data_IF_788039845880
#
_entry.id   IF_788039845880
#
_cell.length_a   1.000
_cell.length_b   1.000
_cell.length_c   1.000
_cell.angle_alpha   90.00
_cell.angle_beta   90.00
_cell.angle_gamma   90.00
#
_symmetry.space_group_name_H-M   'P 1'
#
loop_
_entity.id
_entity.type
_entity.pdbx_description
1 polymer ?
#
# COMPACT_ATOMS: atom_id res chain seq x y z
N UNK A 1 -1.44 -13.77 -5.67
CA UNK A 1 -2.44 -12.65 -5.20
C UNK A 1 -3.35 -12.93 -5.06
N UNK A 2 -4.33 -12.38 -4.27
CA UNK A 2 -5.79 -12.82 -3.37
C UNK A 2 -6.74 -12.45 -4.65
N UNK A 3 -7.32 -13.92 -4.42
CA UNK A 3 -8.29 -13.95 -5.66
C UNK A 3 -9.88 -12.98 -5.44
N UNK A 4 -10.27 -12.98 -4.07
CA UNK A 4 -11.15 -12.48 -3.52
C UNK A 4 -11.09 -11.63 -2.39
N UNK A 5 -10.25 -11.88 -1.87
CA UNK A 5 -9.86 -11.56 -0.40
C UNK A 5 -9.69 -10.07 -0.28
N UNK A 6 -8.79 -9.55 -1.26
CA UNK A 6 -8.20 -8.22 -1.26
C UNK A 6 -6.64 -8.22 -0.90
N UNK A 7 -6.23 -7.06 -0.75
CA UNK A 7 -4.88 -6.50 -0.45
C UNK A 7 -4.52 -6.78 0.83
N UNK A 8 -5.62 -5.75 1.55
CA UNK A 8 -5.39 -4.74 3.27
C UNK A 8 -3.99 -4.75 3.76
N UNK A 9 -3.70 -4.47 4.84
CA UNK A 9 -2.37 -4.64 5.46
C UNK A 9 -1.53 -5.89 5.51
N UNK A 10 -2.35 -6.99 5.73
CA UNK A 10 -1.51 -8.30 5.62
C UNK A 10 -0.47 -8.56 4.38
N UNK A 11 -0.88 -7.87 2.83
CA UNK A 11 -0.26 -7.78 1.35
C UNK A 11 0.14 -6.52 1.08
N UNK A 12 -0.34 -5.62 2.02
CA UNK A 12 0.60 -4.02 1.31
C UNK A 12 2.08 -4.37 0.86
N UNK A 13 2.72 -4.91 1.84
CA UNK A 13 3.98 -5.19 1.35
C UNK A 13 4.74 -6.01 0.42
N UNK A 14 4.00 -6.46 -0.29
CA UNK A 14 4.07 -7.18 -2.18
C UNK A 14 3.61 -6.34 -3.00
N UNK A 15 2.79 -5.10 -2.56
CA UNK A 15 2.13 -4.65 -3.95
C UNK A 15 3.27 -3.38 -4.52
N UNK A 16 4.67 -2.64 -3.77
CA UNK A 16 4.75 -2.32 -4.96
C UNK A 16 5.75 -3.38 -5.99
N UNK A 17 6.29 -4.16 -5.46
CA UNK A 17 7.12 -5.20 -6.38
C UNK A 17 5.69 -5.75 -7.78
N UNK A 18 4.92 -6.03 -7.14
CA UNK A 18 3.38 -6.80 -7.58
C UNK A 18 2.55 -6.30 -8.69
N UNK A 19 2.61 -5.31 -8.59
CA UNK A 19 2.10 -3.52 -9.38
C UNK A 19 3.25 -2.80 -9.99
N UNK A 20 4.28 -2.52 -9.45
CA UNK A 20 5.60 -2.37 -10.67
C UNK A 20 4.90 -0.73 -10.49
N UNK A 21 5.24 -0.13 -11.49
CA UNK A 21 4.55 1.41 -11.92
C UNK A 21 3.74 1.76 -11.70
N UNK A 22 3.03 0.79 -11.62
CA UNK A 22 1.20 1.19 -11.40
C UNK A 22 0.40 1.42 -10.30
N UNK A 23 1.83 1.05 -9.09
CA UNK A 23 1.41 1.82 -7.41
C UNK A 23 1.72 3.05 -7.33
N UNK A 24 2.69 3.61 -8.31
CA UNK A 24 3.02 4.97 -8.12
C UNK A 24 2.02 6.06 -8.65
N UNK A 25 1.62 5.53 -9.83
CA UNK A 25 0.05 6.18 -10.08
C UNK A 25 -0.96 6.49 -9.12
N UNK A 26 -1.31 5.27 -8.59
CA UNK A 26 -2.53 4.76 -7.90
C UNK A 26 -2.10 5.44 -6.63
N UNK A 27 -0.84 5.20 -5.77
CA UNK A 27 -0.88 5.82 -4.95
C UNK A 27 -0.52 7.60 -4.83
N UNK A 28 0.08 8.09 -6.32
CA UNK A 28 -0.26 9.94 -6.32
C UNK A 28 -2.14 10.46 -6.41
N UNK A 29 -3.46 8.85 -6.94
CA UNK A 29 -4.58 9.21 -7.13
C UNK A 29 -5.07 9.06 -5.51
N UNK A 30 -4.42 8.39 -4.82
CA UNK A 30 -4.55 8.19 -3.37
C UNK A 30 -4.36 9.24 -2.64
N UNK A 31 -3.36 9.98 -2.70
CA UNK A 31 -2.73 11.41 -2.40
C UNK A 31 -3.37 12.71 -2.78
N UNK A 32 -4.18 12.64 -3.98
CA UNK A 32 -4.68 13.33 -4.65
C UNK A 32 -6.28 13.80 -3.85
N UNK A 33 -6.92 12.41 -3.39
CA UNK A 33 -8.13 12.06 -3.04
C UNK A 33 -7.90 12.22 -1.69
N UNK A 34 -7.16 12.05 -0.91
CA UNK A 34 -6.88 12.12 0.45
C UNK A 34 -5.65 12.67 0.50
N UNK A 35 -5.77 13.60 1.05
CA UNK A 35 -4.51 14.28 1.36
C UNK A 35 -4.15 14.57 2.71
N UNK A 36 -4.99 14.41 3.21
CA UNK A 36 -4.59 14.00 4.98
C UNK A 36 -4.61 12.63 4.84
N UNK A 37 -5.01 11.75 4.73
CA UNK A 37 -4.46 10.39 4.94
C UNK A 37 -5.73 9.68 6.09
N UNK A 38 -6.68 10.06 5.86
CA UNK A 38 -7.76 10.03 7.22
C UNK A 38 -8.53 8.40 6.65
N UNK A 39 -8.19 7.91 5.54
CA UNK A 39 -9.30 6.65 4.95
C UNK A 39 -8.14 5.84 4.69
N UNK A 40 -8.17 4.53 5.63
CA UNK A 40 -7.47 3.48 5.70
C UNK A 40 -6.08 3.75 5.67
N UNK A 41 -5.35 4.61 6.47
CA UNK A 41 -3.50 4.78 6.34
C UNK A 41 -3.08 3.10 6.43
N UNK A 42 -1.95 3.12 5.59
CA UNK A 42 -1.39 1.78 5.84
C UNK A 42 -1.49 0.71 5.31
N UNK A 43 -2.84 0.67 4.51
CA UNK A 43 -3.65 -0.88 3.56
C UNK A 43 -2.62 -1.12 2.24
N UNK A 44 -2.45 -0.26 1.60
CA UNK A 44 -2.15 -0.65 0.36
C UNK A 44 -0.85 0.36 -0.17
N UNK A 45 -1.31 1.97 -0.07
CA UNK A 45 0.20 2.55 -0.57
C UNK A 45 1.50 2.89 0.02
N UNK A 46 1.23 2.59 1.37
CA UNK A 46 1.93 3.08 2.45
C UNK A 46 2.62 1.96 3.39
N UNK A 47 3.75 2.09 3.12
CA UNK A 47 4.37 1.19 4.52
C UNK A 47 4.46 0.80 5.75
N UNK A 48 3.39 0.89 6.56
CA UNK A 48 4.05 0.60 8.00
C UNK A 48 5.23 0.03 9.03
N UNK A 49 5.46 -1.24 8.06
CA UNK A 49 6.67 -1.88 8.42
C UNK A 49 7.92 -0.85 7.93
N UNK A 50 8.66 -0.87 9.33
CA UNK A 50 9.61 -0.06 8.84
C UNK A 50 10.73 -1.27 8.41
N UNK A 51 11.79 -1.01 7.45
CA UNK A 51 12.84 -1.63 6.67
C UNK A 51 13.73 -1.76 8.06
N UNK A 52 13.99 -3.11 8.88
CA UNK A 52 14.51 -2.74 9.68
C UNK A 52 13.63 -3.96 10.85
N UNK A 53 13.47 -4.55 11.04
CA UNK A 53 12.81 -5.93 11.90
C UNK A 53 14.39 -6.86 12.19
N UNK A 54 15.15 -5.70 12.70
CA UNK A 54 16.22 -6.68 13.89
C UNK A 54 15.43 -7.64 15.09
N UNK A 55 15.41 -9.17 14.58
CA UNK A 55 16.02 -9.79 15.41
C UNK A 55 16.76 -10.95 14.27
#
# INVERSE_FOLDING_TARGET
>A
IGHHHGVGINRSRWMPVEWGKSFDTLKDIKKLLDPNNILNPGKIYESLWKEGGEN
#
